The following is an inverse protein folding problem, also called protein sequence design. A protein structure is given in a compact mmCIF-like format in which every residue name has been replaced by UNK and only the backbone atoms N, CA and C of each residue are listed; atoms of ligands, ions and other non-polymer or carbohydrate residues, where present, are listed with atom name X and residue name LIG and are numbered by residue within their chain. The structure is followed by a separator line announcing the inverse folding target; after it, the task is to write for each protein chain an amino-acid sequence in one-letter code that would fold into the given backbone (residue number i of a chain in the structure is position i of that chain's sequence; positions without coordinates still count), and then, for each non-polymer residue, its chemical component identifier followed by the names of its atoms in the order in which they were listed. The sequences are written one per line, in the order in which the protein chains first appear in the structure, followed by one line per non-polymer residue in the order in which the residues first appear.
data_IF_945991050200
#
_entry.id   IF_945991050200
#
_cell.length_a   1.000
_cell.length_b   1.000
_cell.length_c   1.000
_cell.angle_alpha   90.00
_cell.angle_beta   90.00
_cell.angle_gamma   90.00
#
_symmetry.space_group_name_H-M   'P 1'
#
loop_
_entity.id
_entity.type
_entity.pdbx_description
1 polymer ?
#
# COMPACT_ATOMS: atom_id res chain seq x y z
N UNK A 1 29.73 14.83 46.79
CA UNK A 1 30.01 13.88 45.97
C UNK A 1 28.62 13.05 46.22
N UNK A 2 27.21 12.84 45.53
CA UNK A 2 26.39 11.86 45.35
C UNK A 2 26.92 11.05 44.55
N UNK A 3 26.47 9.89 45.05
CA UNK A 3 26.96 8.08 44.60
C UNK A 3 25.82 7.89 43.94
N UNK A 4 26.11 8.00 42.75
CA UNK A 4 25.04 7.27 41.77
C UNK A 4 24.43 5.57 42.11
N UNK A 5 23.19 5.71 42.43
CA UNK A 5 23.06 4.26 42.67
C UNK A 5 23.03 3.24 41.63
N UNK A 6 24.04 2.07 41.55
CA UNK A 6 24.44 1.06 40.92
C UNK A 6 23.06 0.37 41.13
N UNK A 7 22.20 -0.09 39.90
CA UNK A 7 20.92 -0.39 39.24
C UNK A 7 21.51 -2.11 39.09
N UNK A 8 20.83 -2.80 39.74
CA UNK A 8 21.49 -4.40 40.02
C UNK A 8 20.35 -5.17 38.30
N UNK A 9 21.09 -5.87 38.06
CA UNK A 9 20.26 -6.52 36.96
C UNK A 9 19.33 -7.42 37.50
N UNK A 10 18.48 -7.73 39.18
CA UNK A 10 17.60 -7.54 39.36
C UNK A 10 16.43 -6.72 39.53
N UNK A 11 16.96 -5.35 40.19
CA UNK A 11 16.40 -4.30 40.26
C UNK A 11 15.88 -3.42 38.43
N UNK A 12 16.63 -3.63 37.78
CA UNK A 12 15.75 -3.30 36.35
C UNK A 12 14.88 -4.42 35.45
N UNK A 13 15.07 -6.16 36.29
CA UNK A 13 13.79 -6.69 36.02
C UNK A 13 12.36 -6.69 36.80
N UNK A 14 12.58 -6.04 37.73
CA UNK A 14 11.42 -5.64 38.76
C UNK A 14 10.64 -4.45 38.00
N UNK A 15 11.59 -3.89 37.91
CA UNK A 15 11.11 -2.31 37.71
C UNK A 15 10.34 -2.79 36.32
N UNK A 16 10.93 -3.34 35.22
CA UNK A 16 10.38 -3.52 33.87
C UNK A 16 9.06 -4.83 34.33
N UNK A 17 9.13 -5.60 34.85
CA UNK A 17 7.79 -6.04 35.35
C UNK A 17 7.16 -5.67 35.79
N UNK A 18 7.14 -4.72 37.19
CA UNK A 18 5.80 -3.51 37.63
C UNK A 18 5.90 -2.69 36.42
N UNK A 19 6.00 -2.28 35.24
CA UNK A 19 5.85 -1.30 33.90
C UNK A 19 4.60 -2.32 33.24
N UNK A 20 5.37 -3.11 32.97
CA UNK A 20 3.99 -4.24 32.21
C UNK A 20 2.72 -5.02 32.51
N UNK A 21 3.08 -4.64 34.18
CA UNK A 21 1.06 -5.07 35.13
C UNK A 21 0.42 -3.88 35.07
N UNK A 22 1.20 -2.71 35.36
CA UNK A 22 0.09 -1.51 34.76
C UNK A 22 -0.47 -0.93 34.10
N UNK A 23 -0.40 -2.00 32.52
CA UNK A 23 -0.74 -0.50 31.53
C UNK A 23 -1.73 -1.57 30.38
N UNK A 24 -3.34 -1.86 31.26
CA UNK A 24 -4.49 -2.80 30.88
C UNK A 24 -5.21 -1.70 29.70
N UNK A 25 -4.27 -0.05 29.72
CA UNK A 25 -4.79 0.40 28.56
C UNK A 25 -3.62 0.61 27.17
N UNK A 26 -2.75 -0.23 26.97
CA UNK A 26 -1.70 -0.38 25.71
C UNK A 26 -2.68 -1.28 24.46
N UNK A 27 -4.05 -1.83 24.99
CA UNK A 27 -4.61 -2.42 23.95
C UNK A 27 -5.51 -1.69 23.31
N UNK A 28 -5.32 -0.36 22.36
CA UNK A 28 -5.92 0.30 21.45
C UNK A 28 -4.15 1.14 20.72
N UNK A 29 -3.23 0.56 20.54
CA UNK A 29 -2.74 0.76 19.91
C UNK A 29 -2.32 0.25 18.72
N UNK A 30 -3.20 -1.04 18.83
CA UNK A 30 -3.38 -2.07 17.34
C UNK A 30 -4.15 -1.18 16.55
N UNK A 31 -3.34 0.13 15.94
CA UNK A 31 -3.70 0.70 14.94
C UNK A 31 -3.55 -0.23 13.54
N UNK A 32 -5.00 -0.87 13.23
CA UNK A 32 -5.36 -1.45 11.63
C UNK A 32 -4.03 -1.35 10.97
N UNK A 33 -3.15 -2.39 10.70
CA UNK A 33 -2.96 -2.59 9.30
C UNK A 33 -4.02 -2.42 8.32
N UNK A 34 -3.98 -1.59 7.84
CA UNK A 34 -4.50 -2.19 6.65
C UNK A 34 -4.31 -2.75 5.68
N UNK A 35 -4.48 -3.97 5.50
CA UNK A 35 -3.97 -5.31 4.55
C UNK A 35 -4.22 -4.85 3.03
N UNK A 36 -3.27 -4.59 2.74
CA UNK A 36 -3.22 -3.47 0.84
C UNK A 36 -4.63 -4.94 -0.20
N UNK A 37 -5.00 -4.50 -0.99
CA UNK A 37 -6.02 -5.56 -1.12
C UNK A 37 -5.63 -5.56 -2.75
N UNK A 38 -5.66 -7.18 -3.40
CA UNK A 38 -5.11 -7.45 -4.69
C UNK A 38 -6.21 -7.75 -5.21
N UNK A 39 -6.80 -7.35 -6.65
CA UNK A 39 -7.82 -7.88 -7.38
C UNK A 39 -7.82 -9.43 -7.15
N UNK A 40 -8.97 -9.87 -7.38
CA UNK A 40 -8.76 -11.42 -6.86
C UNK A 40 -9.02 -12.26 -8.40
N UNK A 41 -9.62 -11.54 -9.86
CA UNK A 41 -9.75 -12.33 -10.64
C UNK A 41 -9.76 -10.67 -12.33
N UNK A 42 -7.86 -10.57 -12.32
CA UNK A 42 -7.84 -10.10 -13.58
C UNK A 42 -7.62 -11.30 -14.68
N UNK A 43 -8.73 -10.61 -16.00
CA UNK A 43 -8.28 -11.08 -17.17
C UNK A 43 -7.77 -10.42 -18.02
N UNK A 44 -6.63 -11.54 -18.59
CA UNK A 44 -6.00 -10.53 -19.72
C UNK A 44 -7.05 -10.89 -21.02
N UNK A 45 -7.03 -9.92 -21.69
CA UNK A 45 -7.88 -9.86 -23.13
C UNK A 45 -7.48 -8.58 -23.59
N UNK A 46 -6.92 -9.18 -25.18
CA UNK A 46 -6.39 -7.98 -26.22
C UNK A 46 -5.40 -7.25 -25.97
N UNK A 47 -4.14 -7.23 -25.17
CA UNK A 47 -3.74 -6.92 -24.18
C UNK A 47 -3.85 -5.78 -23.63
N UNK A 48 -4.99 -5.98 -22.76
CA UNK A 48 -5.79 -5.34 -21.74
C UNK A 48 -6.04 -6.08 -20.48
N UNK A 49 -5.45 -5.60 -19.26
CA UNK A 49 -6.06 -6.40 -18.14
C UNK A 49 -7.38 -5.66 -17.58
N UNK A 50 -8.62 -6.75 -17.69
CA UNK A 50 -9.63 -6.23 -17.31
C UNK A 50 -9.49 -6.58 -15.89
N UNK A 51 -10.21 -5.36 -14.91
CA UNK A 51 -10.85 -5.59 -13.72
C UNK A 51 -12.22 -4.98 -13.18
N UNK A 52 -13.01 -5.96 -12.51
CA UNK A 52 -14.07 -5.12 -12.52
C UNK A 52 -14.40 -4.44 -11.23
N UNK A 53 -14.70 -3.41 -11.66
CA UNK A 53 -15.21 -2.43 -10.66
C UNK A 53 -15.37 -2.42 -8.88
N UNK A 54 -16.04 -3.45 -9.02
CA UNK A 54 -16.57 -4.06 -8.16
C UNK A 54 -15.51 -4.74 -6.88
N UNK A 55 -14.26 -4.87 -7.45
CA UNK A 55 -13.07 -5.07 -6.90
C UNK A 55 -12.57 -3.72 -5.83
N UNK A 56 -13.20 -2.47 -5.88
CA UNK A 56 -12.58 -1.58 -5.08
C UNK A 56 -14.18 -1.39 -4.22
N UNK A 57 -14.86 -2.42 -4.21
CA UNK A 57 -15.80 -2.59 -2.98
C UNK A 57 -15.23 -2.86 -1.88
N UNK A 58 -15.63 -2.82 -0.76
CA UNK A 58 -15.55 -3.36 1.27
C UNK A 58 -16.34 -3.44 1.45
N UNK A 59 -16.72 -4.43 1.57
CA UNK A 59 -17.98 -4.67 2.76
C UNK A 59 -17.82 -4.99 4.30
N UNK A 60 -17.92 -4.63 5.23
CA UNK A 60 -17.67 -4.30 6.30
C UNK A 60 -18.93 -5.68 6.97
N UNK A 61 -18.37 -6.05 8.32
CA UNK A 61 -19.59 -6.91 9.02
C UNK A 61 -20.71 -6.91 9.30
N UNK A 62 -21.12 -5.77 9.34
CA UNK A 62 -22.08 -5.17 9.41
C UNK A 62 -23.15 -4.85 8.22
N UNK A 63 -22.62 -5.03 6.91
CA UNK A 63 -22.90 -5.09 5.20
C UNK A 63 -22.38 -3.61 4.84
N UNK A 64 -21.77 -2.65 5.73
CA UNK A 64 -21.95 -1.31 5.31
C UNK A 64 -20.69 -1.33 3.84
N UNK A 65 -21.18 -0.70 2.58
CA UNK A 65 -20.40 -0.66 1.36
C UNK A 65 -18.84 0.18 1.92
N UNK A 66 -18.06 0.34 1.33
CA UNK A 66 -17.04 1.47 1.17
C UNK A 66 -16.29 1.26 0.39
N UNK A 67 -15.63 2.11 -0.30
CA UNK A 67 -15.01 2.55 -1.62
C UNK A 67 -13.34 2.45 -1.37
N UNK A 68 -12.49 1.40 -1.44
CA UNK A 68 -11.30 1.43 -1.51
C UNK A 68 -10.58 2.15 -2.22
N UNK A 69 -9.78 2.96 -2.09
CA UNK A 69 -8.96 4.33 -2.77
C UNK A 69 -8.45 3.65 -3.78
N UNK A 70 -7.15 2.26 -3.78
CA UNK A 70 -6.95 1.86 -4.42
C UNK A 70 -6.70 0.65 -4.54
N UNK A 71 -6.45 -0.71 -5.15
CA UNK A 71 -6.20 -2.17 -5.21
C UNK A 71 -4.48 -2.37 -6.28
N UNK A 72 -4.25 -3.64 -5.99
CA UNK A 72 -2.88 -4.10 -6.68
C UNK A 72 -3.39 -4.86 -7.75
N UNK A 73 -3.06 -4.85 -8.76
CA UNK A 73 -3.81 -5.68 -10.12
C UNK A 73 -1.87 -6.44 -9.96
N UNK A 74 -2.15 -7.89 -9.96
CA UNK A 74 -1.07 -9.13 -10.37
C UNK A 74 -1.63 -9.90 -11.56
N UNK A 75 -1.15 -10.19 -11.94
CA UNK A 75 -1.04 -11.18 -13.41
C UNK A 75 0.32 -12.21 -13.58
N UNK A 76 -0.51 -13.56 -13.86
CA UNK A 76 1.27 -14.34 -13.70
C UNK A 76 1.87 -14.10 -14.80
N UNK A 77 2.92 -14.00 -14.88
CA UNK A 77 4.19 -13.75 -15.49
C UNK A 77 4.30 -12.22 -15.61
N UNK A 78 3.89 -11.48 -14.95
CA UNK A 78 4.62 -9.83 -14.72
C UNK A 78 5.28 -9.81 -13.40
N UNK A 79 6.52 -9.03 -13.44
CA UNK A 79 7.25 -8.81 -12.13
C UNK A 79 6.71 -8.27 -11.28
N UNK A 80 6.20 -7.02 -11.22
CA UNK A 80 5.54 -6.14 -10.36
C UNK A 80 3.94 -6.33 -10.17
N UNK A 81 3.37 -5.86 -9.16
CA UNK A 81 2.13 -5.50 -9.27
C UNK A 81 1.56 -4.48 -9.98
N UNK A 82 0.58 -3.96 -10.46
CA UNK A 82 0.36 -2.61 -11.37
C UNK A 82 -0.86 -2.10 -9.74
N UNK A 83 -0.14 -0.94 -9.60
CA UNK A 83 -0.81 0.21 -8.70
C UNK A 83 -2.48 0.93 -9.38
N UNK A 84 -3.40 0.30 -9.00
CA UNK A 84 -5.02 1.13 -9.57
C UNK A 84 -5.64 1.70 -8.62
N UNK A 85 -5.29 2.92 -9.11
CA UNK A 85 -5.90 3.99 -8.27
C UNK A 85 -7.24 4.72 -8.60
N UNK A 86 -8.41 4.97 -8.16
CA UNK A 86 -9.19 5.66 -8.74
C UNK A 86 -8.94 7.02 -8.29
N UNK A 87 -9.57 8.24 -9.14
CA UNK A 87 -9.26 9.51 -9.24
C UNK A 87 -10.64 9.75 -8.19
N UNK A 88 -10.81 10.43 -7.38
CA UNK A 88 -11.78 10.93 -6.46
C UNK A 88 -13.08 9.57 -6.34
N UNK A 89 -14.35 10.69 -6.42
CA UNK A 89 -15.49 9.93 -7.13
C UNK A 89 -15.69 9.61 -8.31
N UNK A 90 -15.40 9.84 -9.29
CA UNK A 90 -15.45 10.08 -10.60
C UNK A 90 -15.52 8.39 -11.26
N UNK A 91 -15.68 7.57 -12.20
CA UNK A 91 -14.97 6.56 -13.42
C UNK A 91 -13.69 6.89 -13.66
N UNK A 92 -12.61 7.76 -12.85
CA UNK A 92 -11.10 8.22 -13.57
C UNK A 92 -10.51 7.03 -12.86
N UNK A 93 -9.62 6.87 -13.25
CA UNK A 93 -8.07 5.95 -12.81
C UNK A 93 -6.99 6.12 -13.24
N UNK A 94 -6.30 5.89 -12.45
CA UNK A 94 -4.24 5.69 -12.83
C UNK A 94 -4.03 4.37 -12.90
N UNK A 95 -3.12 3.86 -13.42
CA UNK A 95 -2.43 2.54 -13.16
C UNK A 95 -0.97 2.67 -13.38
N UNK A 96 -0.64 2.72 -12.40
CA UNK A 96 1.43 2.69 -12.29
C UNK A 96 2.10 0.88 -12.10
N UNK A 97 3.10 0.50 -12.79
CA UNK A 97 4.07 -0.49 -12.39
C UNK A 97 4.60 -0.11 -11.18
N UNK A 98 4.58 -1.02 -10.41
CA UNK A 98 5.25 -0.94 -9.12
C UNK A 98 6.58 -1.13 -8.62
N UNK A 99 7.25 -0.72 -9.67
CA UNK A 99 8.66 -1.15 -10.35
C UNK A 99 9.78 0.15 -9.95
N UNK A 100 10.40 0.25 -8.96
CA UNK A 100 11.14 1.63 -8.93
C UNK A 100 12.08 1.76 -10.33
N UNK A 101 11.97 2.58 -10.41
CA UNK A 101 13.09 3.29 -11.64
C UNK A 101 14.60 3.58 -11.25
N UNK A 102 14.54 3.79 -9.82
CA UNK A 102 16.15 3.44 -9.30
C UNK A 102 17.35 2.28 -9.50
N UNK A 103 16.65 0.78 -9.11
CA UNK A 103 16.95 -0.06 -9.23
C UNK A 103 15.84 -1.49 -9.38
N UNK A 104 14.13 -1.09 -9.85
CA UNK A 104 13.82 -2.31 -9.90
C UNK A 104 13.10 -2.78 -8.49
N UNK A 105 13.37 -2.42 -7.35
CA UNK A 105 12.38 -3.26 -6.47
C UNK A 105 10.51 -2.58 -6.41
N UNK A 106 10.04 -3.68 -5.72
CA UNK A 106 8.98 -3.72 -5.60
C UNK A 106 8.38 -1.88 -4.74
N UNK A 107 7.81 -1.54 -5.18
CA UNK A 107 7.28 -0.18 -4.01
C UNK A 107 6.09 -0.60 -3.43
N UNK A 108 6.29 -0.25 -1.67
CA UNK A 108 4.99 0.38 -1.03
C UNK A 108 3.49 1.33 -1.80
N UNK A 109 2.73 0.60 -1.52
CA UNK A 109 1.47 1.19 -1.71
C UNK A 109 0.79 1.81 -0.57
N UNK A 110 0.17 3.13 -1.05
CA UNK A 110 -0.36 3.99 -0.34
C UNK A 110 -1.28 4.65 -0.71
N UNK A 111 -2.31 5.40 -0.06
CA UNK A 111 -3.21 6.11 -0.88
C UNK A 111 -2.97 7.46 -1.05
N UNK A 112 -2.82 7.23 -2.61
CA UNK A 112 -2.10 8.83 -3.15
C UNK A 112 -0.64 9.01 -3.20
N UNK A 113 -0.04 7.53 -3.07
CA UNK A 113 1.52 7.83 -3.04
C UNK A 113 1.97 6.70 -3.26
N UNK A 114 3.49 6.21 -3.57
CA UNK A 114 4.31 5.28 -3.80
C UNK A 114 5.80 5.22 -2.99
N UNK A 115 6.01 4.42 -1.78
CA UNK A 115 7.73 4.59 -1.91
C UNK A 115 8.23 3.41 -1.62
N UNK A 116 9.52 3.39 -2.36
CA UNK A 116 10.38 2.47 -2.20
C UNK A 116 11.56 1.98 -1.18
N UNK A 117 10.97 0.84 -0.55
CA UNK A 117 11.63 0.38 0.85
C UNK A 117 13.31 0.17 0.71
N UNK A 118 13.96 -0.02 -0.41
CA UNK A 118 14.84 -0.12 -0.63
C UNK A 118 16.01 1.01 -0.27
N UNK A 119 15.68 2.16 -0.84
CA UNK A 119 16.45 3.69 -1.37
C UNK A 119 15.57 4.67 -0.54
N UNK A 120 14.03 4.57 -0.41
CA UNK A 120 13.51 5.70 0.00
C UNK A 120 13.17 6.50 -0.93
N UNK A 121 13.03 6.22 -2.30
CA UNK A 121 12.43 7.06 -3.67
C UNK A 121 10.76 7.04 -3.53
N UNK A 122 10.67 8.17 -3.52
CA UNK A 122 8.95 8.39 -3.51
C UNK A 122 8.16 9.03 -4.53
N UNK A 123 6.95 8.43 -4.93
CA UNK A 123 6.06 8.91 -6.36
C UNK A 123 4.24 9.30 -6.03
N UNK A 124 4.43 9.93 -6.67
CA UNK A 124 2.77 10.47 -6.43
C UNK A 124 2.38 9.08 -7.05
N UNK A 125 0.59 9.53 -6.89
CA UNK A 125 -0.49 7.71 -7.21
C UNK A 125 -0.46 7.81 -9.16
N UNK A 126 0.27 9.40 -9.72
CA UNK A 126 0.39 9.10 -11.12
C UNK A 126 1.67 8.76 -11.47
N UNK A 127 2.46 8.22 -10.53
CA UNK A 127 3.77 7.42 -10.96
C UNK A 127 4.63 8.82 -11.50
N UNK A 128 4.83 10.18 -10.67
CA UNK A 128 5.74 11.28 -10.65
C UNK A 128 7.12 11.32 -9.54
N UNK A 129 7.94 11.30 -9.69
CA UNK A 129 8.82 11.01 -8.89
C UNK A 129 9.08 12.24 -7.96
N UNK A 130 9.20 12.30 -6.65
CA UNK A 130 8.53 13.46 -5.46
C UNK A 130 10.47 13.24 -4.53
N UNK A 131 10.77 12.24 -4.34
CA UNK A 131 11.92 12.01 -3.52
C UNK A 131 12.78 11.45 -4.35
N UNK A 132 13.92 11.77 -4.59
CA UNK A 132 15.06 10.54 -4.85
C UNK A 132 15.61 9.44 -3.73
N UNK A 133 16.43 8.29 -4.20
CA UNK A 133 17.31 8.63 -5.45
C UNK A 133 17.13 8.37 -7.19
N UNK A 134 15.60 7.81 -6.97
CA UNK A 134 15.05 7.79 -8.69
C UNK A 134 14.67 9.33 -9.13
N UNK A 135 15.42 8.88 -10.62
CA UNK A 135 15.44 10.35 -11.17
C UNK A 135 14.29 10.57 -12.54
N UNK A 136 13.49 9.11 -12.39
CA UNK A 136 12.68 9.02 -13.84
C UNK A 136 11.04 8.80 -13.20
N UNK A 137 10.39 9.03 -13.86
CA UNK A 137 8.81 8.87 -13.32
C UNK A 137 8.53 6.97 -13.32
N UNK A 138 7.89 6.79 -13.10
CA UNK A 138 7.47 4.93 -12.78
C UNK A 138 6.43 4.62 -13.87
N UNK A 139 6.63 3.62 -14.85
CA UNK A 139 5.64 3.34 -16.01
C UNK A 139 4.29 3.47 -15.64
N UNK A 140 3.74 4.17 -16.37
CA UNK A 140 2.20 4.34 -16.27
C UNK A 140 1.40 4.00 -17.20
N UNK A 141 -0.11 3.19 -17.34
CA UNK A 141 -0.90 2.58 -18.10
C UNK A 141 -1.91 3.78 -18.65
N UNK A 142 -2.12 3.58 -19.88
CA UNK A 142 -3.57 4.20 -20.26
C UNK A 142 -4.61 3.42 -19.93
N UNK A 143 -5.41 3.77 -19.15
CA UNK A 143 -6.96 3.55 -18.57
C UNK A 143 -8.00 3.81 -19.42
N UNK A 144 -9.20 2.60 -19.24
CA UNK A 144 -10.04 2.66 -20.18
C UNK A 144 -11.67 2.18 -19.87
N UNK A 145 -12.45 2.64 -19.22
CA UNK A 145 -13.68 2.21 -18.22
C UNK A 145 -14.88 1.59 -19.23
N UNK A 146 -15.72 1.05 -19.08
CA UNK A 146 -17.57 1.00 -19.38
C UNK A 146 -18.42 0.83 -18.29
N UNK A 147 -19.33 0.45 -18.55
CA UNK A 147 -20.12 0.28 -17.11
C UNK A 147 -19.76 -0.76 -15.64
N UNK A 148 -18.83 -2.07 -16.21
CA UNK A 148 -18.52 -2.63 -15.35
C UNK A 148 -17.44 -3.17 -14.84
N UNK A 149 -16.59 -2.41 -16.06
CA UNK A 149 -14.93 -2.93 -15.69
C UNK A 149 -14.21 -1.78 -15.84
N UNK A 150 -13.08 -2.01 -15.48
CA UNK A 150 -11.59 -1.27 -15.73
C UNK A 150 -10.71 -1.84 -16.88
N UNK A 151 -10.16 -1.35 -17.73
CA UNK A 151 -9.08 -1.89 -18.51
C UNK A 151 -7.88 -1.17 -18.53
N UNK A 152 -6.97 -1.90 -18.28
CA UNK A 152 -5.33 -1.39 -18.20
C UNK A 152 -4.81 -2.20 -19.52
N UNK A 153 -4.67 -0.87 -20.53
CA UNK A 153 -3.82 -1.37 -21.79
C UNK A 153 -2.25 -1.22 -21.15
N UNK A 154 -1.65 -2.49 -21.69
CA UNK A 154 -0.23 -2.78 -21.20
C UNK A 154 0.37 -3.10 -22.52
N UNK A 155 0.06 -3.12 -23.68
CA UNK A 155 0.70 -3.31 -24.78
C UNK A 155 -0.05 -2.46 -26.13
#
# INVERSE_FOLDING_TARGET
MESNPIITRTDFLKTCGAVCLGTASLSMLLSSCKSVYYAQMPVLKDRAIQVNKKEFESVDKKGAVTMRPFILVEMKGQSHPIYLRRKGTGDEYTAVLMKCTHQGNELNAHDGYLTCPAHGSEYTAEGKVTEGPAEKDLTTYRVTTDEGNIYINIG
#
